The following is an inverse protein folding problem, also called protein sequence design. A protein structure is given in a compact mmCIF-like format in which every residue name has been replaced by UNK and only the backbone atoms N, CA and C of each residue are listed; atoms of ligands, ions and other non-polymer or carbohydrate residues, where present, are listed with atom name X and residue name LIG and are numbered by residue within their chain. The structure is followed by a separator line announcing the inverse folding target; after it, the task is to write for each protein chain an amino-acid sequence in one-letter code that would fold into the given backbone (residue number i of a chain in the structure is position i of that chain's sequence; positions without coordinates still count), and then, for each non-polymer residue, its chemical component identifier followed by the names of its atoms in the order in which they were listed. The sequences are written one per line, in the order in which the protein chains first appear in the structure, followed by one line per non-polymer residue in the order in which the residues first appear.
data_IF_211455399317
#
_entry.id   IF_211455399317
#
_cell.length_a   1.000
_cell.length_b   1.000
_cell.length_c   1.000
_cell.angle_alpha   90.00
_cell.angle_beta   90.00
_cell.angle_gamma   90.00
#
_symmetry.space_group_name_H-M   'P 1'
#
loop_
_entity.id
_entity.type
_entity.pdbx_description
1 polymer ?
#
# COMPACT_ATOMS: atom_id res chain seq x y z
N UNK A 1 20.19 -10.64 -0.10
CA UNK A 1 20.12 -9.10 1.24
C UNK A 1 18.48 -9.83 2.08
N UNK A 2 18.90 -9.50 3.24
CA UNK A 2 17.90 -9.46 4.12
C UNK A 2 17.16 -8.31 4.33
N UNK A 3 15.56 -8.31 3.29
CA UNK A 3 14.55 -7.64 3.44
C UNK A 3 13.31 -8.07 4.15
N UNK A 4 13.04 -7.77 5.48
CA UNK A 4 11.91 -7.94 5.72
C UNK A 4 10.83 -7.57 5.49
N UNK A 5 9.73 -7.76 4.50
CA UNK A 5 8.64 -7.18 4.55
C UNK A 5 7.33 -7.22 5.71
N UNK A 6 7.01 -6.59 6.15
CA UNK A 6 5.73 -6.93 7.11
C UNK A 6 4.57 -6.28 7.20
N UNK A 7 3.74 -7.06 6.59
CA UNK A 7 2.00 -6.67 6.25
C UNK A 7 1.71 -5.59 7.58
N UNK A 8 0.36 -4.57 7.16
CA UNK A 8 -0.16 -4.83 8.14
C UNK A 8 -1.73 -4.81 8.57
N UNK A 9 -2.62 -4.30 9.11
CA UNK A 9 -3.75 -5.40 8.84
C UNK A 9 -4.87 -5.42 7.94
N UNK A 10 -5.58 -5.78 7.82
CA UNK A 10 -6.71 -6.46 6.89
C UNK A 10 -6.18 -6.79 5.53
N UNK A 11 -4.72 -7.64 6.08
CA UNK A 11 -3.91 -8.27 4.79
C UNK A 11 -4.36 -9.70 5.01
N UNK A 12 -4.85 -10.36 3.97
CA UNK A 12 -5.63 -11.41 3.59
C UNK A 12 -5.26 -12.12 2.42
N UNK A 13 -4.26 -13.08 2.62
CA UNK A 13 -3.70 -14.47 0.90
C UNK A 13 -4.74 -14.87 0.47
N UNK A 14 -5.87 -14.78 0.83
CA UNK A 14 -7.20 -14.88 -0.21
C UNK A 14 -8.22 -14.21 -0.94
N UNK A 15 -7.03 -12.64 -0.68
CA UNK A 15 -7.96 -11.41 -1.08
C UNK A 15 -7.40 -11.60 -2.60
N UNK A 16 -8.42 -10.86 -3.37
CA UNK A 16 -7.89 -10.44 -5.09
C UNK A 16 -6.37 -10.00 -5.22
N UNK A 17 -5.78 -10.32 -5.99
CA UNK A 17 -4.15 -9.98 -6.34
C UNK A 17 -3.30 -9.70 -4.98
N UNK A 18 -3.38 -10.37 -4.36
CA UNK A 18 -2.36 -10.38 -3.45
C UNK A 18 -1.00 -10.81 -3.66
N UNK A 19 -1.12 -12.02 -4.22
CA UNK A 19 0.11 -12.15 -5.04
C UNK A 19 0.60 -11.45 -6.22
N UNK A 20 -0.05 -11.02 -6.94
CA UNK A 20 0.49 -9.53 -8.10
C UNK A 20 0.69 -8.27 -6.88
N UNK A 21 0.43 -8.31 -5.66
CA UNK A 21 1.02 -7.23 -4.90
C UNK A 21 2.37 -6.96 -4.42
N UNK A 22 2.11 -8.67 -3.85
CA UNK A 22 3.80 -8.96 -3.21
C UNK A 22 4.77 -8.78 -4.41
N UNK A 23 4.45 -9.50 -5.82
CA UNK A 23 5.48 -9.55 -6.73
C UNK A 23 5.52 -8.11 -7.15
N UNK A 24 4.55 -7.43 -7.14
CA UNK A 24 4.86 -5.60 -7.36
C UNK A 24 5.64 -5.02 -6.49
N UNK A 25 5.71 -5.21 -5.29
CA UNK A 25 6.43 -4.52 -3.95
C UNK A 25 7.85 -5.41 -4.33
N UNK A 26 8.36 -6.50 -4.47
CA UNK A 26 9.61 -6.99 -4.72
C UNK A 26 10.05 -6.75 -5.86
N UNK A 27 9.30 -6.76 -6.87
CA UNK A 27 9.87 -5.84 -8.29
C UNK A 27 10.38 -4.36 -7.66
N UNK A 28 9.21 -3.75 -7.70
CA UNK A 28 9.88 -1.95 -7.20
C UNK A 28 10.96 -2.21 -6.07
N UNK A 29 11.24 -2.81 -4.88
CA UNK A 29 12.70 -3.06 -4.45
C UNK A 29 13.86 -3.52 -4.44
N UNK A 30 13.77 -4.70 -5.52
CA UNK A 30 14.49 -4.64 -7.09
C UNK A 30 14.74 -3.80 -7.65
N UNK A 31 14.28 -2.57 -8.48
CA UNK A 31 14.56 -1.84 -8.85
C UNK A 31 15.07 -0.60 -8.47
N UNK A 32 14.80 -0.30 -7.27
CA UNK A 32 15.24 0.37 -6.25
C UNK A 32 16.28 0.75 -5.67
N UNK A 33 16.20 -0.37 -4.56
CA UNK A 33 16.89 -0.47 -3.52
C UNK A 33 18.54 -1.49 -3.90
N UNK A 34 18.21 -1.94 -5.20
CA UNK A 34 19.71 -2.59 -5.77
C UNK A 34 20.83 -1.80 -5.49
N UNK A 35 22.03 -2.06 -4.99
CA UNK A 35 23.53 -1.38 -5.49
C UNK A 35 22.98 0.19 -4.24
N UNK A 36 22.20 -0.48 -3.21
CA UNK A 36 22.03 1.03 -2.13
C UNK A 36 23.42 0.83 -1.20
N UNK A 37 23.57 1.45 -0.40
CA UNK A 37 24.60 1.17 1.13
C UNK A 37 23.65 1.27 2.07
N UNK A 38 23.77 1.04 3.07
CA UNK A 38 22.87 0.99 4.22
C UNK A 38 23.90 0.93 5.65
N UNK A 39 24.09 1.84 5.74
CA UNK A 39 25.12 1.37 7.51
C UNK A 39 26.53 1.13 6.87
N UNK A 40 27.04 1.34 5.75
CA UNK A 40 28.17 1.14 5.26
C UNK A 40 28.44 -0.32 4.35
N UNK A 41 27.57 -1.32 4.45
CA UNK A 41 26.80 -2.52 3.47
C UNK A 41 26.47 -2.27 2.50
N UNK A 42 26.88 -2.74 1.68
CA UNK A 42 26.01 -2.93 0.09
C UNK A 42 24.87 -3.89 0.34
N UNK A 43 23.77 -3.03 -0.43
CA UNK A 43 22.46 -3.91 -0.66
C UNK A 43 22.74 -4.85 -2.46
N UNK A 44 22.74 -5.82 -2.16
CA UNK A 44 23.17 -6.81 -3.20
C UNK A 44 21.75 -7.47 -4.10
N UNK A 45 21.33 -8.75 -2.89
CA UNK A 45 19.96 -9.23 -3.34
C UNK A 45 18.85 -8.57 -2.68
N UNK A 46 17.91 -8.12 -3.77
CA UNK A 46 16.62 -7.31 -3.40
C UNK A 46 15.24 -8.07 -3.03
N UNK A 47 15.70 -9.72 -3.09
CA UNK A 47 14.32 -10.22 -2.98
C UNK A 47 13.54 -10.34 -1.09
N UNK A 48 12.64 -10.17 -1.47
CA UNK A 48 11.99 -9.66 0.40
C UNK A 48 11.98 -10.62 0.76
N UNK A 49 11.61 -10.78 2.21
CA UNK A 49 10.60 -12.27 2.84
C UNK A 49 9.63 -10.92 3.12
N UNK A 50 8.26 -11.94 2.95
CA UNK A 50 7.00 -11.51 3.63
C UNK A 50 6.36 -12.68 4.57
N UNK A 51 6.91 -12.73 5.37
CA UNK A 51 5.98 -13.14 6.78
C UNK A 51 4.47 -12.77 6.79
N UNK A 52 3.81 -13.52 6.98
CA UNK A 52 2.30 -13.83 6.26
C UNK A 52 1.50 -14.00 7.61
N UNK A 53 1.32 -13.27 8.72
CA UNK A 53 0.43 -13.37 9.83
C UNK A 53 -0.65 -13.31 9.91
N UNK A 54 -1.48 -12.88 8.85
CA UNK A 54 -2.85 -12.51 8.58
C UNK A 54 -3.89 -14.37 8.58
N UNK A 55 -2.72 -15.32 8.92
CA UNK A 55 -3.81 -16.18 9.29
C UNK A 55 -4.25 -16.22 11.33
N UNK A 56 -3.55 -15.90 11.60
CA UNK A 56 -3.68 -15.76 13.43
C UNK A 56 -4.09 -14.00 13.38
N UNK A 57 -4.55 -13.62 12.75
CA UNK A 57 -5.23 -11.96 12.46
C UNK A 57 -6.93 -12.23 13.01
N UNK A 58 -7.55 -11.09 13.11
CA UNK A 58 -9.05 -11.59 13.77
C UNK A 58 -9.98 -12.57 12.88
N UNK A 59 -10.70 -13.06 13.39
CA UNK A 59 -12.16 -13.94 12.46
C UNK A 59 -12.95 -13.13 13.20
N UNK A 60 -14.24 -13.31 12.47
CA UNK A 60 -15.48 -12.70 13.05
C UNK A 60 -16.79 -13.63 12.82
N UNK A 61 -17.31 -14.17 13.83
CA UNK A 61 -17.86 -15.44 14.45
C UNK A 61 -19.25 -15.39 13.24
N UNK A 62 -19.57 -13.92 13.17
CA UNK A 62 -20.98 -14.08 12.26
C UNK A 62 -20.44 -13.38 10.75
N UNK A 63 -19.07 -13.51 10.59
CA UNK A 63 -18.84 -12.65 9.31
C UNK A 63 -19.25 -11.31 8.76
N UNK A 64 -19.11 -10.51 9.99
CA UNK A 64 -19.60 -9.00 10.02
C UNK A 64 -20.70 -8.84 10.00
N UNK A 65 -21.58 -9.73 10.46
CA UNK A 65 -22.98 -9.35 10.01
C UNK A 65 -23.58 -8.44 11.34
N UNK A 66 -22.96 -7.53 12.11
CA UNK A 66 -23.04 -6.77 13.21
C UNK A 66 -23.05 -5.20 12.02
N UNK A 67 -22.03 -5.46 10.89
CA UNK A 67 -22.36 -3.83 10.32
C UNK A 67 -23.55 -3.65 9.36
N UNK A 68 -23.78 -1.94 9.80
CA UNK A 68 -25.31 -1.83 9.20
C UNK A 68 -25.45 -2.27 8.03
N UNK A 69 -25.70 -3.17 7.69
CA UNK A 69 -26.38 -3.79 6.16
C UNK A 69 -28.01 -3.28 6.08
N UNK A 70 -27.85 -2.31 6.51
CA UNK A 70 -29.52 -1.49 6.21
C UNK A 70 -29.75 -1.53 4.58
N UNK A 71 -30.89 -2.52 4.18
CA UNK A 71 -31.48 -2.51 3.22
C UNK A 71 -32.08 -1.29 2.85
N UNK A 72 -30.98 -0.08 2.82
CA UNK A 72 -31.38 0.94 1.93
C UNK A 72 -31.84 0.52 0.43
N UNK A 73 -33.24 0.36 0.20
CA UNK A 73 -33.45 0.14 -0.99
C UNK A 73 -32.77 0.96 -2.19
N UNK A 74 -31.73 0.23 -2.80
CA UNK A 74 -30.89 0.72 -3.70
C UNK A 74 -31.41 0.27 -4.73
N UNK A 75 -32.64 1.87 -5.42
CA UNK A 75 -32.98 2.04 -6.72
C UNK A 75 -31.89 2.58 -7.56
N UNK A 76 -31.13 1.72 -7.78
CA UNK A 76 -29.67 1.56 -8.85
C UNK A 76 -29.13 0.20 -8.81
N UNK A 77 -28.61 -0.02 -9.84
CA UNK A 77 -27.77 -1.00 -9.93
C UNK A 77 -26.80 -1.05 -9.19
N UNK A 78 -26.09 -1.90 -8.88
CA UNK A 78 -24.87 -2.35 -7.86
C UNK A 78 -23.45 -2.33 -8.47
N UNK A 79 -22.99 -0.75 -7.93
CA UNK A 79 -21.50 -1.02 -8.29
C UNK A 79 -20.69 -2.25 -7.78
N UNK A 80 -20.04 -2.86 -8.66
CA UNK A 80 -18.85 -3.55 -7.95
C UNK A 80 -18.26 -3.13 -6.31
N UNK A 81 -18.27 -3.72 -5.66
CA UNK A 81 -17.90 -2.96 -4.40
C UNK A 81 -16.28 -2.77 -4.54
N UNK A 82 -15.44 -3.64 -5.03
CA UNK A 82 -13.83 -3.68 -5.24
C UNK A 82 -13.70 -2.66 -5.89
N UNK A 83 -14.64 -1.65 -7.08
CA UNK A 83 -14.02 -0.30 -7.52
C UNK A 83 -14.60 0.80 -6.95
N UNK A 84 -15.44 0.68 -6.38
CA UNK A 84 -16.05 1.56 -5.02
C UNK A 84 -14.71 2.91 -4.52
N UNK A 85 -13.77 2.35 -4.42
CA UNK A 85 -12.23 3.31 -3.56
C UNK A 85 -12.04 3.86 -5.02
N UNK A 86 -11.86 2.99 -6.34
CA UNK A 86 -11.34 3.80 -7.37
C UNK A 86 -12.06 5.22 -7.97
N UNK A 87 -13.71 4.52 -7.98
CA UNK A 87 -14.93 5.84 -8.62
C UNK A 87 -14.99 6.84 -7.49
N UNK A 88 -14.36 6.81 -6.09
CA UNK A 88 -14.18 8.03 -5.37
C UNK A 88 -13.32 8.71 -5.60
N UNK A 89 -11.62 8.35 -6.03
CA UNK A 89 -10.60 9.05 -6.57
C UNK A 89 -10.84 9.32 -7.69
N UNK A 90 -11.78 9.25 -8.51
CA UNK A 90 -11.99 9.92 -10.19
C UNK A 90 -12.73 10.76 -10.06
N UNK A 91 -13.88 10.73 -8.93
CA UNK A 91 -14.55 11.74 -8.31
C UNK A 91 -13.91 13.16 -7.72
N UNK A 92 -12.91 12.65 -6.84
CA UNK A 92 -12.19 13.60 -6.18
C UNK A 92 -11.77 14.37 -7.04
N UNK A 93 -10.55 13.63 -8.05
CA UNK A 93 -9.87 14.35 -8.76
C UNK A 93 -10.36 15.35 -10.23
N UNK A 94 -11.67 14.54 -10.59
CA UNK A 94 -12.48 14.98 -12.06
C UNK A 94 -13.51 16.19 -11.48
N UNK A 95 -14.22 16.25 -10.47
CA UNK A 95 -15.31 17.16 -9.74
C UNK A 95 -16.60 17.05 -10.03
N UNK A 96 -17.05 16.14 -11.32
CA UNK A 96 -18.11 15.88 -11.89
C UNK A 96 -17.83 14.15 -12.49
N UNK A 97 -18.60 13.53 -12.32
CA UNK A 97 -18.83 12.09 -12.64
C UNK A 97 -19.50 12.09 -13.65
N UNK A 98 -20.25 12.87 -14.19
CA UNK A 98 -21.18 12.74 -15.72
C UNK A 98 -20.11 13.60 -16.51
N UNK A 99 -18.77 14.20 -16.87
CA UNK A 99 -17.88 14.35 -17.48
C UNK A 99 -16.96 13.56 -17.45
N UNK A 100 -16.53 12.72 -16.68
CA UNK A 100 -16.19 11.36 -17.14
C UNK A 100 -16.43 9.99 -17.35
N UNK A 101 -17.67 9.89 -17.33
CA UNK A 101 -18.56 8.53 -17.75
C UNK A 101 -18.20 7.62 -18.71
N UNK A 102 -17.72 8.41 -20.00
CA UNK A 102 -17.76 7.88 -21.28
C UNK A 102 -15.99 7.05 -21.46
N UNK A 103 -15.33 8.15 -20.90
CA UNK A 103 -13.43 8.06 -20.94
C UNK A 103 -12.87 8.27 -19.95
N UNK A 104 -13.04 7.80 -18.38
CA UNK A 104 -12.83 7.70 -17.04
C UNK A 104 -11.13 7.97 -17.24
N UNK A 105 -10.98 6.90 -17.69
CA UNK A 105 -9.21 6.50 -17.39
C UNK A 105 -8.14 7.90 -18.22
N UNK A 106 -8.88 8.40 -19.79
CA UNK A 106 -8.08 9.48 -20.53
C UNK A 106 -8.80 10.47 -20.17
N UNK A 107 -10.06 10.38 -19.48
CA UNK A 107 -10.31 12.20 -18.81
C UNK A 107 -9.08 12.62 -17.32
N UNK A 108 -8.79 11.44 -17.20
CA UNK A 108 -7.96 11.29 -15.78
C UNK A 108 -6.70 11.71 -16.13
N UNK A 109 -5.93 11.16 -16.91
CA UNK A 109 -4.61 11.34 -17.51
C UNK A 109 -4.77 12.33 -18.80
N UNK A 110 -5.75 13.17 -18.94
CA UNK A 110 -5.09 14.13 -19.40
C UNK A 110 -5.00 15.19 -18.37
N UNK A 111 -5.43 15.55 -17.26
CA UNK A 111 -5.37 16.28 -16.15
C UNK A 111 -3.82 15.75 -15.36
N UNK A 112 -3.53 14.36 -15.28
CA UNK A 112 -2.50 13.41 -14.99
C UNK A 112 -2.31 12.37 -14.74
N UNK A 113 -1.38 11.42 -15.72
CA UNK A 113 -1.00 10.67 -16.04
C UNK A 113 -1.05 9.65 -15.13
N UNK A 114 0.71 9.88 -14.37
CA UNK A 114 0.29 8.84 -12.86
C UNK A 114 -1.18 9.11 -12.45
N UNK A 115 -1.70 9.87 -11.93
CA UNK A 115 -3.36 9.50 -11.54
C UNK A 115 -3.78 8.18 -12.14
N UNK A 116 -4.00 8.72 -13.25
CA UNK A 116 -4.77 7.70 -14.24
C UNK A 116 -3.74 6.21 -14.27
N UNK A 117 -2.78 6.12 -14.15
CA UNK A 117 -1.63 5.05 -14.25
C UNK A 117 -1.84 4.25 -12.62
N UNK A 118 -2.25 4.95 -11.90
CA UNK A 118 -2.41 4.56 -10.37
C UNK A 118 -3.85 3.74 -10.25
N UNK A 119 -4.66 4.49 -10.93
CA UNK A 119 -6.20 3.88 -10.90
C UNK A 119 -6.15 2.60 -11.85
N UNK A 120 -5.73 2.49 -13.12
CA UNK A 120 -5.38 1.62 -13.92
C UNK A 120 -4.89 0.13 -13.13
N UNK A 121 -3.62 0.67 -12.53
CA UNK A 121 -3.05 -0.28 -11.82
C UNK A 121 -3.29 -1.08 -10.87
N UNK A 122 -3.95 -0.18 -10.25
CA UNK A 122 -5.13 -0.60 -8.85
C UNK A 122 -6.19 -2.10 -9.53
N UNK A 123 -7.23 -1.43 -10.32
CA UNK A 123 -7.65 -2.51 -10.94
C UNK A 123 -7.07 -3.62 -11.24
N UNK A 124 -6.00 -3.29 -12.25
CA UNK A 124 -5.39 -4.67 -12.92
C UNK A 124 -4.86 -5.60 -12.13
N UNK A 125 -4.45 -4.88 -10.65
CA UNK A 125 -4.00 -5.51 -9.55
C UNK A 125 -5.01 -6.50 -9.08
N UNK A 126 -6.33 -6.05 -8.73
CA UNK A 126 -7.39 -6.96 -8.06
C UNK A 126 -8.09 -7.89 -9.08
N UNK A 127 -7.90 -7.87 -10.62
CA UNK A 127 -8.08 -8.76 -11.21
C UNK A 127 -6.99 -9.91 -11.86
N UNK A 128 -5.83 -9.65 -11.28
CA UNK A 128 -5.04 -10.82 -11.37
C UNK A 128 -5.20 -11.87 -10.82
N UNK A 129 -5.03 -12.87 -11.70
CA UNK A 129 -4.83 -14.32 -11.37
C UNK A 129 -3.55 -14.79 -10.65
N UNK A 130 -3.54 -15.59 -9.88
CA UNK A 130 -2.11 -15.73 -9.06
C UNK A 130 -0.82 -16.43 -10.52
N UNK A 131 -1.55 -16.61 -11.47
CA UNK A 131 -0.89 -17.16 -12.44
C UNK A 131 0.15 -15.66 -13.12
N UNK A 132 -0.93 -14.91 -13.25
CA UNK A 132 -0.41 -13.41 -14.39
C UNK A 132 0.09 -12.99 -13.32
N UNK A 133 0.55 -12.93 -11.70
CA UNK A 133 0.92 -12.01 -10.54
C UNK A 133 1.80 -11.32 -11.18
N UNK A 134 2.89 -12.25 -11.29
CA UNK A 134 4.48 -11.49 -11.78
C UNK A 134 4.57 -10.46 -13.31
N UNK A 135 3.58 -11.32 -14.02
CA UNK A 135 3.39 -10.24 -15.35
C UNK A 135 2.80 -8.90 -15.25
N UNK A 136 1.85 -8.76 -14.16
CA UNK A 136 0.64 -7.73 -13.78
C UNK A 136 1.91 -7.05 -12.76
N UNK A 137 2.62 -7.70 -12.72
CA UNK A 137 3.57 -6.36 -11.20
C UNK A 137 4.73 -5.80 -12.07
N UNK A 138 5.26 -6.27 -12.99
CA UNK A 138 6.33 -6.24 -14.26
C UNK A 138 5.81 -4.79 -14.90
N UNK A 139 4.42 -5.10 -15.24
CA UNK A 139 4.02 -4.16 -16.41
C UNK A 139 3.34 -2.90 -15.32
N UNK A 140 3.00 -3.25 -14.06
CA UNK A 140 2.58 -2.29 -13.33
C UNK A 140 3.30 -1.02 -13.01
N UNK A 141 4.88 -1.65 -12.01
CA UNK A 141 6.37 -1.22 -12.51
C UNK A 141 6.95 -0.01 -13.38
N UNK A 142 6.74 -0.91 -14.41
CA UNK A 142 6.88 -0.35 -15.67
C UNK A 142 6.18 0.97 -15.85
N UNK A 143 4.66 0.73 -15.82
CA UNK A 143 3.59 2.16 -16.23
C UNK A 143 4.09 3.25 -15.39
N UNK A 144 3.96 2.64 -13.91
CA UNK A 144 4.42 4.01 -13.17
C UNK A 144 5.79 4.37 -13.17
N UNK A 145 6.71 3.99 -13.31
CA UNK A 145 8.10 4.48 -13.81
C UNK A 145 7.81 5.65 -15.18
N UNK A 146 7.66 4.55 -16.20
CA UNK A 146 6.83 5.65 -17.53
C UNK A 146 6.10 7.17 -16.96
N UNK A 147 4.95 6.64 -16.55
CA UNK A 147 4.07 7.74 -15.82
C UNK A 147 4.88 9.24 -14.94
N UNK A 148 5.66 8.90 -14.15
CA UNK A 148 6.67 9.28 -13.38
C UNK A 148 7.22 10.28 -13.83
N UNK A 149 8.32 9.54 -14.90
CA UNK A 149 8.90 9.97 -15.67
C UNK A 149 7.84 11.11 -17.05
N UNK A 150 7.18 10.71 -17.29
CA UNK A 150 6.19 11.41 -18.61
C UNK A 150 4.81 11.90 -17.63
N UNK A 151 4.72 12.81 -16.97
CA UNK A 151 3.41 13.69 -16.59
C UNK A 151 2.46 13.84 -17.16
N UNK A 152 2.65 14.62 -18.18
CA UNK A 152 1.90 15.25 -18.99
C UNK A 152 2.33 14.57 -20.65
N UNK A 153 2.56 13.39 -21.08
CA UNK A 153 3.30 13.19 -22.51
C UNK A 153 1.81 13.98 -23.47
N UNK A 154 2.27 14.29 -24.34
CA UNK A 154 1.80 14.47 -25.78
C UNK A 154 0.62 14.00 -26.37
N UNK A 155 1.34 12.63 -25.99
CA UNK A 155 0.53 11.85 -27.37
C UNK A 155 -1.11 11.47 -26.10
N UNK A 156 -1.42 11.76 -24.71
CA UNK A 156 -2.56 11.59 -24.46
C UNK A 156 -3.19 12.51 -25.42
N UNK A 157 -3.41 13.74 -25.95
CA UNK A 157 -4.05 14.65 -26.58
C UNK A 157 -4.47 13.78 -27.82
N UNK A 158 -3.91 12.79 -27.97
CA UNK A 158 -3.72 12.31 -29.54
C UNK A 158 -4.69 10.95 -30.03
N UNK A 159 -5.60 10.72 -28.58
CA UNK A 159 -6.09 9.83 -28.32
C UNK A 159 -7.45 9.99 -27.93
N UNK A 160 -8.68 9.30 -27.84
CA UNK A 160 -9.88 9.26 -28.20
C UNK A 160 -10.77 8.82 -26.88
N UNK A 161 -10.21 7.45 -26.51
CA UNK A 161 -11.32 6.34 -25.68
C UNK A 161 -10.30 5.57 -25.01
N UNK A 162 -10.66 5.16 -24.13
CA UNK A 162 -10.19 4.60 -22.93
C UNK A 162 -9.06 3.48 -23.42
N UNK A 163 -9.58 2.64 -23.90
CA UNK A 163 -9.02 1.33 -25.19
C UNK A 163 -8.01 1.96 -26.22
N UNK A 164 -7.91 3.27 -26.86
CA UNK A 164 -6.75 3.77 -27.46
C UNK A 164 -5.87 4.36 -26.15
N UNK A 165 -6.37 4.80 -25.25
CA UNK A 165 -5.41 5.13 -24.42
C UNK A 165 -4.34 4.41 -23.69
N UNK A 166 -5.25 2.90 -23.01
CA UNK A 166 -4.52 1.63 -22.42
C UNK A 166 -3.88 1.30 -23.77
N UNK A 167 -3.84 0.90 -25.20
CA UNK A 167 -3.05 0.49 -26.29
C UNK A 167 -1.84 1.21 -26.60
N UNK A 168 -2.10 3.05 -25.85
CA UNK A 168 -0.93 3.57 -26.66
C UNK A 168 -0.03 3.52 -24.66
N UNK A 169 -0.46 3.60 -23.81
CA UNK A 169 0.60 3.29 -22.82
C UNK A 169 0.94 2.12 -22.35
N UNK A 170 0.78 0.97 -23.58
CA UNK A 170 1.49 -0.34 -23.51
C UNK A 170 2.99 -0.04 -24.37
N UNK A 171 2.41 0.73 -25.58
CA UNK A 171 3.06 0.80 -26.23
C UNK A 171 4.36 1.83 -26.19
N UNK A 172 4.29 2.74 -25.36
CA UNK A 172 5.06 3.22 -25.34
C UNK A 172 5.92 2.95 -24.03
N UNK A 173 5.71 1.66 -22.97
CA UNK A 173 5.99 1.14 -21.95
C UNK A 173 7.09 -0.12 -22.40
N UNK A 174 6.18 -0.30 -23.74
CA UNK A 174 6.99 -1.53 -24.33
C UNK A 174 7.94 -1.49 -25.33
N UNK A 175 7.83 -0.28 -25.88
CA UNK A 175 8.45 0.25 -26.70
C UNK A 175 8.01 -0.15 -28.46
N UNK A 176 8.29 0.37 -29.96
CA UNK A 176 7.35 -0.28 -31.46
C UNK A 176 8.72 -1.58 -31.32
N UNK A 177 7.26 -2.28 -31.82
CA UNK A 177 8.08 -3.72 -31.79
C UNK A 177 9.16 -3.13 -32.93
N UNK A 178 10.01 -4.16 -32.75
CA UNK A 178 11.10 -4.12 -34.25
C UNK A 178 10.59 -4.92 -35.52
N UNK A 179 10.53 -4.36 -36.31
CA UNK A 179 10.28 -4.27 -37.73
C UNK A 179 10.49 -5.98 -38.05
N UNK A 180 9.83 -7.13 -38.16
CA UNK A 180 10.02 -8.25 -38.25
C UNK A 180 10.26 -9.16 -37.31
N UNK A 181 10.22 -8.64 -35.93
CA UNK A 181 10.61 -9.15 -34.67
C UNK A 181 9.51 -9.78 -33.88
N UNK A 182 9.26 -10.97 -33.59
CA UNK A 182 8.68 -11.18 -32.24
C UNK A 182 8.95 -10.58 -31.33
N UNK A 183 7.73 -10.04 -30.78
CA UNK A 183 7.06 -9.24 -29.42
C UNK A 183 8.08 -10.14 -28.81
N UNK A 184 8.63 -9.04 -27.31
CA UNK A 184 9.41 -9.95 -26.20
C UNK A 184 8.32 -10.88 -26.02
N UNK A 185 8.62 -11.53 -25.63
CA UNK A 185 7.71 -12.86 -24.97
C UNK A 185 6.98 -12.56 -24.07
N UNK A 186 5.51 -12.66 -24.05
CA UNK A 186 4.43 -12.85 -23.62
C UNK A 186 3.67 -11.90 -22.90
N UNK A 187 3.83 -10.53 -22.99
CA UNK A 187 3.47 -9.58 -22.88
C UNK A 187 2.25 -8.56 -23.27
N UNK A 188 2.22 -9.13 -24.56
CA UNK A 188 1.66 -8.30 -25.80
C UNK A 188 -0.02 -8.57 -25.67
N UNK A 189 -0.57 -9.50 -25.92
CA UNK A 189 -1.64 -9.68 -25.87
C UNK A 189 -2.86 -10.22 -24.67
N UNK A 190 -2.08 -10.49 -23.92
CA UNK A 190 -2.53 -11.31 -22.40
C UNK A 190 -2.65 -10.25 -21.73
N UNK A 191 -1.43 -9.04 -21.46
CA UNK A 191 -1.65 -8.12 -20.43
C UNK A 191 -2.72 -7.01 -21.19
N UNK A 192 -2.54 -6.63 -22.71
CA UNK A 192 -3.52 -6.03 -23.47
C UNK A 192 -5.30 -6.28 -23.15
N UNK A 193 -5.26 -7.58 -22.78
CA UNK A 193 -6.39 -8.06 -22.50
C UNK A 193 -7.59 -7.99 -20.73
N UNK A 194 -6.11 -8.14 -19.98
CA UNK A 194 -6.33 -7.91 -18.99
C UNK A 194 -6.71 -6.50 -18.55
N UNK A 195 -6.02 -5.48 -19.25
CA UNK A 195 -6.04 -3.76 -18.88
C UNK A 195 -7.19 -3.77 -19.27
N UNK A 196 -7.74 -3.90 -20.68
CA UNK A 196 -9.03 -3.43 -21.56
C UNK A 196 -10.09 -3.85 -20.06
N UNK A 197 -10.17 -5.08 -20.23
CA UNK A 197 -11.02 -6.15 -18.88
C UNK A 197 -10.98 -4.69 -17.66
N UNK A 198 -9.97 -4.62 -17.59
CA UNK A 198 -9.89 -3.43 -16.13
C UNK A 198 -10.62 -2.04 -15.99
N UNK A 199 -10.02 -2.10 -17.75
CA UNK A 199 -10.84 -0.48 -18.22
C UNK A 199 -12.10 -0.69 -18.35
N UNK A 200 -12.50 -1.58 -18.46
CA UNK A 200 -13.73 -1.68 -18.86
C UNK A 200 -14.81 -2.06 -17.41
N UNK A 201 -14.32 -2.52 -16.48
CA UNK A 201 -14.95 -1.98 -15.21
C UNK A 201 -14.75 -1.26 -15.05
N UNK A 202 -14.22 -0.19 -14.56
CA UNK A 202 -14.05 0.95 -14.56
C UNK A 202 -14.54 1.57 -15.00
N UNK A 203 -15.19 1.47 -16.12
CA UNK A 203 -16.05 2.60 -17.20
C UNK A 203 -17.79 1.99 -16.41
N UNK A 204 -17.65 1.12 -16.36
CA UNK A 204 -19.27 0.84 -16.18
C UNK A 204 -19.52 1.13 -14.55
N UNK A 205 -18.11 0.73 -13.64
CA UNK A 205 -18.62 1.23 -11.96
C UNK A 205 -18.87 2.56 -12.10
N UNK A 206 -17.94 4.00 -13.24
CA UNK A 206 -18.13 5.34 -12.88
C UNK A 206 -19.34 5.52 -13.60
N UNK A 207 -19.53 4.95 -14.70
CA UNK A 207 -21.52 5.24 -15.33
C UNK A 207 -22.22 4.82 -14.26
N UNK A 208 -22.29 3.83 -13.38
CA UNK A 208 -23.65 2.95 -12.66
C UNK A 208 -23.09 4.18 -11.46
N UNK A 209 -22.08 4.70 -11.07
CA UNK A 209 -21.95 5.91 -9.76
C UNK A 209 -22.52 7.08 -10.26
N UNK A 210 -22.31 7.63 -11.85
CA UNK A 210 -23.28 8.80 -12.09
C UNK A 210 -24.49 8.45 -12.28
N UNK A 211 -25.02 7.61 -12.86
CA UNK A 211 -26.42 7.45 -12.99
C UNK A 211 -27.19 7.36 -11.58
N UNK A 212 -26.33 6.61 -10.82
CA UNK A 212 -27.20 6.74 -9.78
C UNK A 212 -26.95 8.69 -8.68
N UNK A 213 -26.29 9.46 -9.15
CA UNK A 213 -25.91 10.62 -8.48
C UNK A 213 -27.12 11.52 -9.25
N UNK A 214 -27.86 11.20 -10.65
CA UNK A 214 -28.25 11.71 -11.15
C UNK A 214 -30.04 11.83 -10.71
N UNK A 215 -30.19 10.98 -10.53
CA UNK A 215 -32.08 10.65 -9.33
C UNK A 215 -31.61 11.78 -8.91
N UNK A 216 -30.96 12.67 -8.21
CA UNK A 216 -31.30 13.39 -6.64
C UNK A 216 -30.52 14.59 -6.87
N UNK A 217 -31.97 15.64 -6.91
CA UNK A 217 -31.59 17.01 -6.73
C UNK A 217 -31.34 17.71 -5.22
N UNK A 218 -30.65 17.98 -4.72
CA UNK A 218 -30.34 18.29 -3.35
C UNK A 218 -29.47 17.71 -2.31
N UNK A 219 -29.26 18.38 -1.25
CA UNK A 219 -28.70 17.47 0.37
C UNK A 219 -28.88 16.35 0.54
N UNK A 220 -29.30 15.37 -0.15
CA UNK A 220 -29.36 14.09 0.09
C UNK A 220 -28.52 13.72 -0.61
N UNK A 221 -27.70 13.98 -1.45
CA UNK A 221 -26.86 13.28 -2.18
C UNK A 221 -25.70 13.18 -1.42
N UNK A 222 -25.28 13.65 -0.80
CA UNK A 222 -24.04 14.13 0.41
C UNK A 222 -24.13 12.94 1.23
N UNK A 223 -25.53 12.77 1.86
CA UNK A 223 -25.60 11.82 2.84
C UNK A 223 -25.35 10.86 2.36
N UNK A 224 -25.85 10.05 1.24
CA UNK A 224 -26.13 8.86 1.00
C UNK A 224 -25.23 8.44 0.19
N UNK A 225 -24.22 9.56 -0.19
CA UNK A 225 -22.76 9.18 -0.68
C UNK A 225 -21.84 8.51 0.87
N UNK A 226 -21.79 9.52 1.47
CA UNK A 226 -21.55 9.27 2.71
C UNK A 226 -21.35 8.16 3.27
N UNK A 227 -23.05 7.84 3.41
CA UNK A 227 -23.30 6.32 3.38
C UNK A 227 -23.04 4.87 2.69
N UNK A 228 -22.97 5.64 1.58
CA UNK A 228 -22.08 4.83 0.45
C UNK A 228 -20.93 4.06 0.80
N UNK A 229 -20.29 5.51 1.14
CA UNK A 229 -18.55 5.10 1.56
C UNK A 229 -18.53 4.44 3.03
N UNK A 230 -19.36 4.67 3.98
CA UNK A 230 -18.98 4.26 5.16
C UNK A 230 -19.18 2.24 5.45
N UNK A 231 -20.05 2.01 4.51
CA UNK A 231 -20.07 -0.01 4.24
C UNK A 231 -18.11 -0.20 4.26
N UNK A 232 -17.60 0.35 3.07
CA UNK A 232 -16.03 -0.57 3.08
C UNK A 232 -15.10 0.39 4.24
N UNK A 233 -15.67 1.28 5.26
CA UNK A 233 -14.66 1.71 5.77
C UNK A 233 -15.02 1.10 7.34
N UNK A 234 -16.42 1.10 7.33
CA UNK A 234 -16.65 0.30 8.86
C UNK A 234 -16.14 -1.05 9.13
N UNK A 235 -15.98 -1.82 7.69
CA UNK A 235 -15.47 -3.11 7.64
C UNK A 235 -13.98 -3.09 7.79
N UNK A 236 -13.42 -2.42 7.05
CA UNK A 236 -11.54 -1.84 7.53
C UNK A 236 -11.20 -1.24 8.83
N UNK A 237 -11.97 -1.04 9.59
CA UNK A 237 -12.11 -0.55 10.73
C UNK A 237 -12.27 -1.16 12.12
N UNK A 238 -13.46 -2.25 11.49
CA UNK A 238 -13.48 -4.00 12.10
C UNK A 238 -12.41 -4.32 11.88
N UNK A 239 -11.71 -4.48 10.67
CA UNK A 239 -10.64 -5.39 10.88
C UNK A 239 -9.56 -4.97 11.48
N UNK A 240 -9.04 -3.37 11.57
CA UNK A 240 -8.12 -2.93 12.07
C UNK A 240 -8.24 -2.72 13.42
N UNK A 241 -8.84 -3.09 14.20
CA UNK A 241 -9.30 -2.59 15.67
C UNK A 241 -9.36 -4.03 15.95
N UNK A 242 -10.13 -5.21 15.47
CA UNK A 242 -9.51 -6.76 15.49
C UNK A 242 -8.71 -7.44 15.49
N UNK A 243 -7.59 -6.66 14.59
CA UNK A 243 -6.30 -7.40 14.51
C UNK A 243 -5.11 -6.43 15.50
N UNK A 244 -5.53 -5.70 15.81
CA UNK A 244 -5.09 -4.98 17.08
C UNK A 244 -5.57 -5.32 17.93
N UNK A 245 -6.55 -5.33 18.45
CA UNK A 245 -6.78 -6.46 19.68
C UNK A 245 -6.42 -8.09 19.84
N UNK A 246 -6.67 -8.59 18.92
CA UNK A 246 -5.58 -10.06 18.69
C UNK A 246 -4.07 -9.70 18.86
N UNK A 247 -3.51 -9.12 18.35
CA UNK A 247 -2.29 -8.96 18.45
C UNK A 247 -2.06 -8.24 19.76
N UNK A 248 -2.28 -7.24 20.52
CA UNK A 248 -1.77 -7.13 21.92
C UNK A 248 -2.75 -8.63 22.82
N UNK A 249 -3.66 -9.10 22.65
CA UNK A 249 -3.89 -9.68 23.91
C UNK A 249 -3.07 -11.22 23.38
N UNK A 250 -2.46 -12.01 21.80
CA UNK A 250 -2.10 -12.77 21.57
C UNK A 250 -0.66 -13.14 21.76
N UNK A 251 0.28 -11.53 21.82
CA UNK A 251 1.60 -11.47 21.58
C UNK A 251 2.60 -12.48 22.66
N UNK A 252 2.04 -12.66 24.07
CA UNK A 252 2.52 -13.16 25.08
C UNK A 252 3.79 -12.25 25.45
N UNK A 253 4.63 -13.08 26.43
CA UNK A 253 5.81 -12.26 26.91
C UNK A 253 7.14 -12.90 26.15
N UNK A 254 8.26 -12.83 26.78
CA UNK A 254 9.56 -13.05 26.42
C UNK A 254 10.45 -14.35 26.26
N UNK A 255 9.41 -15.08 27.48
CA UNK A 255 9.41 -16.50 27.48
C UNK A 255 8.44 -17.00 26.77
N UNK A 256 7.19 -16.58 26.28
CA UNK A 256 6.44 -17.40 25.85
C UNK A 256 5.67 -16.81 24.64
N UNK A 257 6.73 -16.24 23.80
CA UNK A 257 5.82 -15.28 22.71
C UNK A 257 4.69 -16.09 21.84
N UNK A 258 3.57 -15.03 21.46
CA UNK A 258 2.40 -15.78 21.09
C UNK A 258 3.47 -15.93 19.09
N UNK A 259 2.13 -16.40 18.78
CA UNK A 259 2.50 -16.83 17.39
C UNK A 259 2.96 -15.49 16.32
N UNK A 260 2.46 -14.70 16.55
CA UNK A 260 2.67 -13.47 15.64
C UNK A 260 4.24 -13.04 16.24
N UNK A 261 4.57 -13.00 16.77
CA UNK A 261 5.82 -12.26 17.57
C UNK A 261 6.69 -13.73 16.58
N UNK A 262 6.67 -14.63 17.10
CA UNK A 262 6.84 -16.16 16.48
C UNK A 262 7.74 -15.94 15.08
N UNK A 263 6.30 -15.90 14.21
CA UNK A 263 6.46 -16.00 12.85
C UNK A 263 7.44 -14.82 12.24
N UNK A 264 7.26 -13.46 12.77
CA UNK A 264 7.96 -12.21 12.58
C UNK A 264 9.47 -12.14 13.19
N UNK A 265 10.10 -12.58 14.14
CA UNK A 265 10.91 -12.88 14.48
C UNK A 265 11.92 -13.72 14.50
N UNK A 266 11.20 -14.81 13.55
CA UNK A 266 11.64 -16.07 12.77
C UNK A 266 12.16 -15.64 11.69
N UNK A 267 11.60 -14.58 10.88
CA UNK A 267 11.38 -14.24 9.69
C UNK A 267 12.96 -13.35 9.88
N UNK A 268 12.81 -12.02 10.46
CA UNK A 268 13.93 -11.29 10.88
C UNK A 268 15.80 -12.33 11.42
N UNK A 269 15.11 -13.16 12.23
CA UNK A 269 16.55 -13.91 12.24
C UNK A 269 17.22 -14.47 11.47
N UNK A 270 16.67 -15.58 10.29
CA UNK A 270 16.81 -16.31 9.20
C UNK A 270 16.97 -15.16 8.15
N UNK A 271 16.93 -13.91 7.86
CA UNK A 271 17.25 -12.85 6.96
C UNK A 271 18.24 -12.63 7.75
N UNK A 272 18.46 -12.28 8.61
CA UNK A 272 19.92 -11.16 9.17
C UNK A 272 21.05 -12.92 9.29
N UNK A 273 20.64 -14.12 9.17
CA UNK A 273 21.73 -15.61 9.60
C UNK A 273 21.83 -15.53 7.88
N UNK A 274 21.25 -15.42 7.00
CA UNK A 274 21.55 -16.05 5.11
C UNK A 274 22.48 -15.17 4.58
N UNK A 275 22.86 -13.68 5.37
CA UNK A 275 23.27 -12.91 4.13
C UNK A 275 24.20 -11.99 5.63
N UNK A 276 24.58 -12.20 6.15
CA UNK A 276 26.16 -11.67 7.77
C UNK A 276 26.78 -10.38 7.00
N UNK A 277 27.09 -10.36 5.40
CA UNK A 277 27.76 -9.40 5.21
C UNK A 277 26.87 -7.98 4.98
N UNK A 278 25.77 -8.14 4.67
CA UNK A 278 23.93 -7.40 3.89
C UNK A 278 23.45 -6.80 5.33
N UNK A 279 23.06 -5.14 5.03
CA UNK A 279 22.24 -5.01 5.59
C UNK A 279 20.81 -6.29 6.20
N UNK A 280 20.84 -5.41 7.46
CA UNK A 280 19.15 -6.60 7.40
C UNK A 280 17.98 -4.72 7.28
N UNK A 281 17.42 -4.61 6.44
CA UNK A 281 16.26 -3.72 6.26
C UNK A 281 15.08 -4.00 6.15
N UNK A 282 14.13 -3.40 7.50
CA UNK A 282 12.60 -3.93 7.55
C UNK A 282 12.10 -3.16 7.38
N UNK A 283 11.40 -3.72 6.73
CA UNK A 283 10.01 -2.44 6.49
C UNK A 283 8.51 -3.09 6.73
N UNK A 284 8.23 -2.08 7.32
CA UNK A 284 6.81 -2.40 8.51
C UNK A 284 5.92 -1.69 8.06
N UNK A 285 4.71 -1.78 7.36
CA UNK A 285 3.41 -1.43 6.89
C UNK A 285 2.39 -1.52 7.97
N UNK A 286 1.93 -0.22 8.37
CA UNK A 286 0.58 -0.16 9.50
C UNK A 286 0.75 -1.02 11.20
N UNK A 287 -0.10 -1.46 11.46
CA UNK A 287 0.18 -2.35 12.31
C UNK A 287 1.02 -3.06 12.78
N UNK A 288 1.82 -3.91 11.32
CA UNK A 288 3.05 -4.14 11.36
C UNK A 288 4.42 -3.47 11.69
N UNK A 289 4.61 -1.83 11.54
CA UNK A 289 5.56 -1.42 12.16
C UNK A 289 5.14 -1.13 13.70
N UNK A 290 4.29 -1.57 14.37
CA UNK A 290 3.77 -1.45 15.60
C UNK A 290 4.18 -2.66 16.46
N UNK A 291 4.00 -3.96 15.53
CA UNK A 291 4.86 -5.49 16.20
C UNK A 291 6.17 -5.03 15.79
N UNK A 292 6.72 -4.78 14.76
CA UNK A 292 8.36 -4.47 14.89
C UNK A 292 8.92 -3.94 16.09
N UNK A 293 8.27 -2.72 16.15
CA UNK A 293 8.82 -1.95 17.36
C UNK A 293 8.46 -2.72 18.41
N UNK A 294 7.47 -3.52 18.90
CA UNK A 294 7.73 -3.95 20.03
C UNK A 294 8.63 -5.59 20.12
N UNK A 295 8.83 -6.24 18.80
CA UNK A 295 9.45 -7.38 18.80
C UNK A 295 10.89 -6.61 18.82
N UNK A 296 11.29 -5.85 18.13
CA UNK A 296 12.88 -5.12 18.54
C UNK A 296 12.80 -4.17 19.94
N UNK A 297 12.24 -4.07 20.53
CA UNK A 297 12.42 -3.07 21.92
C UNK A 297 12.32 -4.09 22.66
N UNK A 298 11.69 -5.13 23.08
CA UNK A 298 11.18 -6.06 23.93
C UNK A 298 11.55 -7.82 23.44
N UNK A 299 11.08 -8.28 22.32
CA UNK A 299 11.49 -9.56 22.29
C UNK A 299 12.47 -10.24 21.62
N UNK A 300 13.02 -9.14 20.64
CA UNK A 300 14.21 -10.00 19.94
C UNK A 300 15.22 -8.69 19.83
N UNK A 301 15.32 -7.76 21.35
CA UNK A 301 16.82 -6.64 21.03
C UNK A 301 17.91 -7.27 20.86
N UNK A 302 18.26 -8.84 21.01
CA UNK A 302 19.12 -8.79 19.72
C UNK A 302 19.47 -8.76 18.66
N UNK A 303 18.68 -8.72 17.73
CA UNK A 303 18.40 -8.75 16.59
C UNK A 303 18.70 -7.20 16.33
N UNK A 304 20.07 -6.90 15.27
CA UNK A 304 20.17 -5.57 15.25
C UNK A 304 19.93 -5.87 13.60
N UNK A 305 19.24 -4.23 13.02
CA UNK A 305 18.73 -3.97 12.48
C UNK A 305 19.14 -2.86 11.98
N UNK A 306 19.54 -3.11 10.25
CA UNK A 306 20.74 -1.56 9.91
C UNK A 306 20.10 -0.28 9.45
N UNK A 307 18.10 -0.42 8.97
CA UNK A 307 17.40 0.31 8.62
C UNK A 307 15.67 -0.41 9.11
N UNK A 308 15.18 0.24 9.62
CA UNK A 308 13.93 -0.09 10.17
C UNK A 308 13.00 1.20 9.78
N UNK A 309 11.93 0.52 8.48
CA UNK A 309 11.19 1.60 7.95
C UNK A 309 9.92 1.76 8.41
N UNK A 310 9.20 2.29 9.22
CA UNK A 310 8.06 2.18 9.57
C UNK A 310 6.92 3.50 8.23
N UNK A 311 5.85 2.49 7.96
CA UNK A 311 5.40 3.44 6.62
C UNK A 311 3.69 3.43 6.94
N UNK A 312 3.16 4.60 6.86
CA UNK A 312 1.61 4.41 7.63
C UNK A 312 1.46 3.80 9.32
N UNK A 313 1.68 3.96 9.93
CA UNK A 313 2.40 3.18 10.94
C UNK A 313 1.45 4.42 12.43
N UNK A 314 1.34 3.54 13.23
CA UNK A 314 0.56 3.81 14.27
C UNK A 314 1.81 3.98 15.64
N UNK A 315 3.10 3.78 15.61
CA UNK A 315 4.03 3.42 16.73
C UNK A 315 4.22 4.05 17.49
N UNK A 316 3.92 5.79 16.94
CA UNK A 316 4.01 6.69 18.27
C UNK A 316 2.39 7.13 18.85
N UNK A 317 1.92 6.70 18.11
CA UNK A 317 0.40 6.35 19.22
C UNK A 317 0.35 5.38 20.21
N UNK A 318 0.88 4.53 19.10
CA UNK A 318 1.25 2.94 20.71
C UNK A 318 2.12 3.58 21.61
N UNK A 319 2.58 4.38 21.54
CA UNK A 319 3.71 4.52 22.51
C UNK A 319 2.96 5.49 23.39
N UNK A 320 2.62 6.54 23.37
CA UNK A 320 1.53 7.36 23.63
C UNK A 320 0.23 6.77 24.79
N UNK A 321 0.04 5.95 24.05
CA UNK A 321 -1.38 5.27 25.00
C UNK A 321 -0.32 4.13 25.53
N UNK A 322 0.48 4.00 25.82
CA UNK A 322 1.57 3.11 26.85
C UNK A 322 1.16 1.51 26.59
N UNK A 323 1.06 1.60 25.13
CA UNK A 323 0.82 -0.38 25.19
C UNK A 323 2.06 -0.77 24.74
N UNK A 324 3.06 -0.26 24.41
CA UNK A 324 4.56 -1.30 24.54
C UNK A 324 5.03 -2.05 25.88
N UNK A 325 5.64 -3.25 25.50
CA UNK A 325 5.82 -4.15 26.66
C UNK A 325 7.21 -3.00 27.76
N UNK A 326 8.00 -2.05 26.58
CA UNK A 326 9.04 -1.47 27.13
C UNK A 326 8.51 -0.30 27.07
N UNK A 327 7.19 0.62 26.79
CA UNK A 327 6.72 2.18 27.40
C UNK A 327 6.63 2.13 28.83
N UNK A 328 7.85 3.71 29.05
CA UNK A 328 7.66 3.89 30.08
C UNK A 328 6.76 4.99 30.83
N UNK A 329 5.88 4.49 31.65
CA UNK A 329 4.85 5.60 32.33
C UNK A 329 5.23 6.98 32.96
N UNK A 330 7.15 6.90 33.15
CA UNK A 330 7.22 8.33 33.59
C UNK A 330 7.94 8.79 32.54
N UNK A 331 8.06 8.77 31.40
CA UNK A 331 8.07 9.43 29.66
C UNK A 331 6.56 9.76 29.22
N UNK A 332 6.69 11.44 29.24
CA UNK A 332 7.50 12.35 28.99
C UNK A 332 7.36 12.90 30.11
N UNK A 333 9.18 13.85 30.50
CA UNK A 333 9.37 14.27 32.12
C UNK A 333 9.74 15.46 31.73
N UNK A 334 9.94 16.65 32.43
CA UNK A 334 10.66 17.53 32.63
C UNK A 334 12.29 17.66 32.22
N UNK A 335 13.06 16.05 32.46
CA UNK A 335 14.18 15.51 31.97
C UNK A 335 13.95 14.32 30.58
N UNK A 336 13.02 14.19 30.49
CA UNK A 336 13.45 13.26 29.40
C UNK A 336 11.44 13.24 28.23
N UNK A 337 11.88 14.22 27.64
CA UNK A 337 10.39 14.39 27.07
C UNK A 337 10.33 13.56 25.82
N UNK A 338 11.43 12.66 24.99
CA UNK A 338 10.92 11.12 24.47
C UNK A 338 11.22 9.96 24.96
N UNK A 339 10.45 9.23 24.42
CA UNK A 339 11.30 7.70 24.74
C UNK A 339 12.28 7.30 23.64
N UNK A 340 13.00 6.40 23.89
CA UNK A 340 14.24 5.59 23.40
C UNK A 340 14.41 4.85 22.53
N UNK A 341 14.27 5.03 21.04
CA UNK A 341 14.21 4.16 19.84
C UNK A 341 15.23 2.87 20.35
N UNK A 342 14.44 1.47 20.07
CA UNK A 342 15.77 0.27 20.36
C UNK A 342 16.96 0.48 19.86
N UNK A 343 18.28 0.38 20.78
CA UNK A 343 19.52 0.72 20.43
C UNK A 343 19.90 -0.31 19.64
N UNK A 344 19.29 -1.75 19.27
CA UNK A 344 19.81 -2.57 17.98
C UNK A 344 19.00 -1.87 16.69
N UNK A 345 18.37 -0.86 16.54
CA UNK A 345 17.96 -0.03 15.52
C UNK A 345 19.11 1.06 14.97
N UNK A 346 19.37 1.17 13.66
CA UNK A 346 20.86 1.65 13.15
C UNK A 346 20.35 2.88 13.13
N UNK A 347 19.15 3.36 11.66
CA UNK A 347 18.62 4.39 11.15
C UNK A 347 17.07 3.59 11.04
N UNK A 348 16.41 4.76 11.81
CA UNK A 348 14.48 4.64 11.76
C UNK A 348 14.48 5.70 10.88
N UNK A 349 13.58 5.08 9.98
CA UNK A 349 12.51 6.07 8.69
C UNK A 349 11.53 6.19 9.30
N UNK A 350 10.64 6.87 9.27
CA UNK A 350 9.25 6.88 9.34
C UNK A 350 8.88 7.69 8.25
N UNK A 351 7.66 6.90 7.37
CA UNK A 351 6.97 7.42 6.35
C UNK A 351 5.10 7.88 6.29
N UNK A 352 4.69 8.84 6.35
CA UNK A 352 3.20 8.97 6.43
C UNK A 352 2.70 10.00 5.79
N UNK A 353 1.39 9.94 5.46
CA UNK A 353 0.84 11.38 4.62
C UNK A 353 -0.45 11.81 5.21
N UNK A 354 -0.58 12.36 5.25
CA UNK A 354 -1.07 13.56 6.07
C UNK A 354 -2.66 13.19 6.05
N UNK A 355 -3.45 12.62 4.65
CA UNK A 355 -4.40 12.45 4.30
C UNK A 355 -4.68 10.76 5.11
N UNK A 356 -3.70 10.18 5.16
CA UNK A 356 -3.40 8.76 5.76
C UNK A 356 -4.40 8.96 7.65
N UNK A 357 -5.19 8.65 7.87
CA UNK A 357 -6.02 8.96 9.13
C UNK A 357 -5.26 7.55 9.99
N UNK A 358 -4.63 6.93 9.46
CA UNK A 358 -3.90 5.58 10.75
C UNK A 358 -2.46 6.20 10.59
N UNK A 359 -2.12 6.73 9.76
CA UNK A 359 -0.66 7.22 9.52
C UNK A 359 -0.47 8.36 11.41
N UNK A 360 1.00 8.03 11.78
CA UNK A 360 1.48 9.18 13.01
C UNK A 360 2.78 9.27 12.39
N UNK A 361 3.49 10.56 13.32
CA UNK A 361 4.74 10.89 12.91
C UNK A 361 5.46 11.21 14.19
N UNK A 362 6.22 10.34 14.10
CA UNK A 362 6.96 9.51 15.38
C UNK A 362 8.46 10.44 16.33
N UNK A 363 8.64 11.69 15.45
CA UNK A 363 9.44 12.08 15.51
C UNK A 363 9.69 13.31 17.15
N UNK A 364 8.51 13.41 17.47
CA UNK A 364 8.17 14.61 18.58
C UNK A 364 8.19 13.40 19.84
N UNK A 365 7.63 12.25 19.67
CA UNK A 365 7.44 10.93 20.49
C UNK A 365 8.96 10.11 20.91
N UNK A 366 9.45 9.75 19.77
CA UNK A 366 10.70 8.65 19.83
C UNK A 366 11.96 9.88 19.48
N UNK A 367 12.89 9.53 20.36
CA UNK A 367 14.57 9.74 19.77
C UNK A 367 15.09 9.08 18.17
N UNK A 368 15.60 9.73 17.84
CA UNK A 368 16.85 8.51 16.71
C UNK A 368 15.78 8.28 15.41
N UNK A 369 14.50 8.51 15.36
CA UNK A 369 13.47 8.73 14.46
C UNK A 369 13.96 9.91 13.07
N UNK A 370 13.62 9.61 12.32
CA UNK A 370 13.75 10.75 10.94
C UNK A 370 12.08 10.39 10.23
N UNK A 371 11.18 11.56 10.45
CA UNK A 371 9.90 11.57 10.00
C UNK A 371 10.39 11.80 8.30
N UNK A 372 9.27 11.15 7.58
CA UNK A 372 8.95 12.00 6.10
C UNK A 372 7.48 12.16 5.57
N UNK A 373 7.19 13.21 5.16
CA UNK A 373 5.85 13.07 4.74
C UNK A 373 6.06 12.75 3.08
N UNK A 374 5.04 11.67 2.71
CA UNK A 374 4.51 10.96 1.57
C UNK A 374 3.77 11.70 0.96
N UNK A 375 3.22 12.37 -0.12
CA UNK A 375 1.95 12.19 -0.61
C UNK A 375 1.54 11.21 -1.50
N UNK A 376 1.05 10.24 -1.15
CA UNK A 376 0.02 9.12 -1.82
C UNK A 376 -0.78 9.92 -3.15
N UNK A 377 -0.79 10.66 -2.95
CA UNK A 377 -2.11 11.27 -4.02
C UNK A 377 -2.98 10.69 -4.41
N UNK A 378 -3.86 10.14 -2.86
CA UNK A 378 -5.03 9.01 -3.33
C UNK A 378 -5.82 9.93 -2.01
N UNK A 379 -7.29 9.64 -1.88
CA UNK A 379 -7.68 10.09 -0.71
C UNK A 379 -7.65 8.95 0.63
N UNK A 380 -8.57 9.52 1.33
CA UNK A 380 -8.13 9.23 3.37
C UNK A 380 -7.79 7.33 3.78
N UNK A 381 -8.67 6.67 2.83
CA UNK A 381 -8.84 5.23 3.28
C UNK A 381 -7.93 4.27 1.98
N UNK A 382 -7.64 4.93 0.70
CA UNK A 382 -6.90 4.26 0.11
C UNK A 382 -4.98 4.82 0.25
N UNK A 383 -4.96 5.77 0.70
CA UNK A 383 -3.52 6.14 0.84
C UNK A 383 -3.34 5.63 1.99
N UNK A 384 -3.88 4.69 3.04
CA UNK A 384 -2.99 3.70 3.94
C UNK A 384 -2.60 2.82 3.35
N UNK A 385 -3.23 1.95 2.38
CA UNK A 385 -2.48 0.96 1.51
C UNK A 385 -2.21 1.18 0.26
N UNK A 386 -1.52 2.20 -0.22
CA UNK A 386 -0.81 2.76 -1.11
C UNK A 386 0.61 3.12 -1.74
N UNK A 387 1.08 3.39 -0.34
CA UNK A 387 2.74 3.66 -0.24
C UNK A 387 3.45 2.59 -1.17
N UNK A 388 3.62 1.20 -0.49
CA UNK A 388 4.26 0.02 -0.79
C UNK A 388 4.09 -0.33 -2.35
N UNK A 389 2.78 0.29 -3.08
CA UNK A 389 2.57 -0.66 -4.69
C UNK A 389 2.81 0.55 -5.53
N UNK A 390 3.42 1.66 -4.80
CA UNK A 390 3.86 3.47 -5.75
C UNK A 390 5.50 3.22 -6.06
N UNK A 391 5.86 3.05 -7.05
CA UNK A 391 6.99 3.14 -8.02
C UNK A 391 7.53 4.35 -7.25
N UNK A 392 7.56 5.71 -6.98
CA UNK A 392 7.46 6.91 -6.49
C UNK A 392 8.47 6.85 -4.79
N UNK A 393 7.20 5.55 -4.15
CA UNK A 393 8.10 5.86 -2.46
C UNK A 393 8.98 5.06 -2.91
N UNK A 394 9.59 3.90 -3.47
CA UNK A 394 10.82 3.56 -3.39
C UNK A 394 12.00 4.22 -4.07
N UNK A 395 11.80 4.99 -4.89
CA UNK A 395 12.53 6.02 -5.53
C UNK A 395 13.07 7.23 -4.73
N UNK A 396 12.01 8.08 -3.81
CA UNK A 396 12.04 8.41 -2.68
C UNK A 396 12.86 7.82 -1.71
N UNK A 397 12.31 6.74 -1.00
CA UNK A 397 12.87 6.05 -0.21
C UNK A 397 14.43 5.53 -0.10
N UNK A 398 15.05 5.10 -1.77
CA UNK A 398 16.48 5.24 -2.15
C UNK A 398 17.30 6.48 -1.91
N UNK A 399 16.34 7.91 -2.25
CA UNK A 399 17.14 9.33 -2.13
C UNK A 399 17.22 9.23 -0.50
N UNK A 400 16.75 9.12 0.24
CA UNK A 400 17.02 8.96 1.79
C UNK A 400 17.70 7.89 2.44
N UNK A 401 17.83 6.97 2.17
CA UNK A 401 18.68 6.15 2.13
C UNK A 401 20.48 6.31 1.43
N UNK A 402 20.02 7.04 0.80
CA UNK A 402 21.60 7.83 0.33
C UNK A 402 22.19 8.78 1.35
N UNK A 403 21.11 9.39 1.64
CA UNK A 403 22.04 10.55 2.68
C UNK A 403 21.65 10.32 4.27
N UNK A 404 21.98 9.08 4.56
CA UNK A 404 21.90 8.07 5.83
C UNK A 404 23.57 8.71 5.96
N UNK A 405 23.89 8.80 7.42
CA UNK A 405 25.04 8.77 7.99
C UNK A 405 26.03 7.72 7.71
#
# INVERSE_FOLDING_TARGET
MPIVVVHGVNTRNTEPGYKARLALIASLLGMHLAGATVNGKAVKNTKPDFPYWGNFATSFAWDMASLPTGQIDSLGSAVDADLRPLVAVIRDDLGDLKSAQAQPLLTLARKSLPQSVAVLSDALIQDASDADADRVAAFVSSAQAYAEANPNPAWVATVSTDAQFVNRLVTEITGPAPPGGVQPLGMGGSIVNALSSAAAKLKNAVTSAASTALDRTGDFASTKFLAWERRPLNGILGRFFGDVFVYLDARGDKANPGQIPQLIMNAMRQAAAREPGEPLIVIAHSLGGVICFDLLSFFCPEVAVDLFVTVGSQVSHFEEIKRFKTSDPAIPSAQRARAGAPNNIKHWINVFDEVDIFAYACDKVFDRVIDFRYDTRTYTIKAHGAYLEQDRFYSRLRARIDQLP
#
